data_IF_030568435416
#
_entry.id   IF_030568435416
#
_cell.length_a   1.000
_cell.length_b   1.000
_cell.length_c   1.000
_cell.angle_alpha   90.00
_cell.angle_beta   90.00
_cell.angle_gamma   90.00
#
_symmetry.space_group_name_H-M   'P 1'
#
loop_
_entity.id
_entity.type
_entity.pdbx_description
1 polymer ?
#
# COMPACT_ATOMS: atom_id res chain seq x y z
N UNK A 1 26.73 -16.24 -37.35
CA UNK A 1 26.57 -15.17 -35.99
C UNK A 1 27.01 -16.23 -35.22
N UNK A 2 28.80 -16.28 -34.98
CA UNK A 2 29.20 -17.74 -34.49
C UNK A 2 29.96 -17.13 -32.91
N UNK A 3 30.13 -18.08 -32.21
CA UNK A 3 29.92 -18.61 -30.63
C UNK A 3 31.34 -17.78 -30.51
N UNK A 4 31.60 -16.88 -31.01
CA UNK A 4 32.89 -15.81 -30.93
C UNK A 4 32.69 -14.49 -30.68
N UNK A 5 31.32 -13.70 -30.52
CA UNK A 5 31.17 -12.47 -30.29
C UNK A 5 30.96 -12.42 -28.99
N UNK A 6 30.23 -13.62 -28.53
CA UNK A 6 29.54 -13.87 -27.01
C UNK A 6 30.69 -13.43 -26.47
N UNK A 7 31.97 -14.39 -26.34
CA UNK A 7 33.53 -14.49 -25.65
C UNK A 7 33.89 -13.39 -25.24
N UNK A 8 33.95 -12.19 -26.85
CA UNK A 8 34.44 -11.04 -26.43
C UNK A 8 34.17 -10.07 -25.52
N UNK A 9 32.72 -10.02 -25.52
CA UNK A 9 32.15 -9.05 -24.52
C UNK A 9 32.15 -9.40 -22.80
N UNK A 10 32.62 -11.04 -22.93
CA UNK A 10 32.68 -11.24 -21.31
C UNK A 10 34.46 -10.99 -21.00
N UNK A 11 35.29 -10.76 -21.86
CA UNK A 11 36.90 -11.06 -21.56
C UNK A 11 36.82 -9.20 -21.44
N UNK A 12 36.34 -8.60 -22.06
CA UNK A 12 36.58 -6.94 -22.31
C UNK A 12 35.15 -6.25 -21.02
N UNK A 13 34.46 -6.79 -19.93
CA UNK A 13 33.58 -6.25 -19.05
C UNK A 13 34.51 -5.86 -18.21
N UNK A 14 35.02 -4.65 -17.49
CA UNK A 14 35.52 -4.18 -16.30
C UNK A 14 35.43 -4.89 -15.60
N UNK A 15 36.06 -5.31 -14.55
CA UNK A 15 35.89 -6.53 -13.17
C UNK A 15 34.71 -4.90 -11.96
N UNK A 16 33.22 -5.40 -12.06
CA UNK A 16 32.90 -4.62 -11.15
C UNK A 16 33.17 -4.99 -9.67
N UNK A 17 34.30 -5.40 -9.32
CA UNK A 17 34.90 -5.73 -8.18
C UNK A 17 35.27 -4.60 -7.03
N UNK A 18 35.33 -3.48 -7.79
CA UNK A 18 35.14 -2.13 -7.30
C UNK A 18 34.48 -1.45 -7.46
N UNK A 19 33.18 -1.94 -7.94
CA UNK A 19 32.29 -1.05 -7.99
C UNK A 19 31.09 -1.29 -6.53
N UNK A 20 31.60 -1.96 -5.91
CA UNK A 20 30.79 -2.17 -3.99
C UNK A 20 31.25 -0.95 -3.40
N UNK A 21 30.59 0.16 -4.19
CA UNK A 21 30.54 1.56 -3.42
C UNK A 21 29.29 1.30 -2.06
N UNK A 22 30.09 0.91 -0.72
CA UNK A 22 29.47 1.03 0.36
C UNK A 22 30.06 2.64 1.25
N UNK A 23 29.51 3.34 1.00
CA UNK A 23 29.89 4.79 1.52
C UNK A 23 29.53 4.35 3.00
N UNK A 24 30.59 4.68 3.93
CA UNK A 24 30.18 5.45 5.69
C UNK A 24 29.30 6.33 5.48
N UNK A 25 28.94 6.93 4.34
CA UNK A 25 27.97 7.96 4.83
C UNK A 25 26.41 7.41 4.74
N UNK A 26 26.40 6.08 4.08
CA UNK A 26 25.19 5.99 4.23
C UNK A 26 24.84 4.99 5.55
N UNK A 27 25.75 4.42 5.95
CA UNK A 27 25.13 3.93 7.35
C UNK A 27 24.85 4.73 8.45
N UNK A 28 25.86 6.19 8.56
CA UNK A 28 25.24 7.21 9.70
C UNK A 28 23.85 7.81 9.51
N UNK A 29 23.90 7.92 8.21
CA UNK A 29 22.08 8.32 8.00
C UNK A 29 21.23 7.41 8.12
N UNK A 30 21.57 5.88 7.92
CA UNK A 30 20.61 5.03 8.83
C UNK A 30 20.13 4.73 9.76
N UNK A 31 21.62 4.78 10.51
CA UNK A 31 21.61 5.29 12.03
C UNK A 31 20.37 6.26 12.42
N UNK A 32 20.63 7.62 12.11
CA UNK A 32 20.27 8.95 12.29
C UNK A 32 18.65 8.45 12.39
N UNK A 33 18.23 7.87 11.13
CA UNK A 33 16.99 8.02 10.69
C UNK A 33 16.25 6.64 11.71
N UNK A 34 16.83 5.73 12.46
CA UNK A 34 16.62 4.72 13.10
C UNK A 34 16.15 5.13 15.00
N UNK A 35 17.38 6.09 14.92
CA UNK A 35 17.30 7.17 16.23
C UNK A 35 15.47 7.66 16.61
N UNK A 36 15.52 8.84 15.26
CA UNK A 36 14.39 9.38 14.71
C UNK A 36 13.32 8.61 15.05
N UNK A 37 13.11 7.41 14.06
CA UNK A 37 11.71 6.95 14.79
C UNK A 37 12.05 5.95 15.68
N UNK A 38 12.36 5.50 16.43
CA UNK A 38 12.75 4.61 18.27
C UNK A 38 11.83 5.90 18.90
N UNK A 39 12.32 7.60 18.57
CA UNK A 39 12.23 8.44 19.24
C UNK A 39 10.94 8.82 19.27
N UNK A 40 10.08 9.12 17.92
CA UNK A 40 8.69 9.27 17.36
C UNK A 40 7.58 7.82 18.17
N UNK A 41 8.05 6.41 18.52
CA UNK A 41 7.41 5.38 19.07
C UNK A 41 7.65 5.69 20.24
N UNK A 42 8.51 6.13 21.02
CA UNK A 42 8.91 6.14 22.39
C UNK A 42 7.73 7.29 22.70
N UNK A 43 7.77 8.61 21.83
CA UNK A 43 6.95 9.88 22.38
C UNK A 43 5.17 8.93 22.02
N UNK A 44 4.93 8.43 21.28
CA UNK A 44 3.51 7.40 20.86
C UNK A 44 3.39 6.81 22.29
N UNK A 45 4.18 5.85 22.90
CA UNK A 45 3.96 5.20 23.89
C UNK A 45 3.99 5.93 25.02
N UNK A 46 4.77 6.70 25.12
CA UNK A 46 4.83 7.33 26.73
C UNK A 46 3.13 8.51 26.97
N UNK A 47 2.19 8.84 25.88
CA UNK A 47 1.16 9.11 25.92
C UNK A 47 0.12 8.33 26.71
N UNK A 48 0.48 6.87 26.97
CA UNK A 48 -0.42 5.44 27.17
C UNK A 48 0.48 5.00 28.41
N UNK A 49 1.79 5.63 28.96
CA UNK A 49 2.77 5.01 29.97
C UNK A 49 1.34 4.82 31.45
N UNK A 50 0.69 5.99 31.46
CA UNK A 50 -0.26 5.83 32.68
C UNK A 50 -1.29 4.86 32.72
N UNK A 51 -1.30 3.89 31.98
CA UNK A 51 -2.29 2.90 31.87
C UNK A 51 -1.88 1.57 32.80
N UNK A 52 -2.86 1.37 33.88
CA UNK A 52 -1.98 0.32 34.60
C UNK A 52 -2.36 -1.40 33.99
N UNK A 53 -1.22 -2.11 33.96
CA UNK A 53 -1.54 -3.59 33.55
C UNK A 53 -2.46 -3.99 34.29
N UNK A 54 -3.52 -4.54 33.57
CA UNK A 54 -4.67 -5.88 34.36
C UNK A 54 -3.98 -7.10 35.02
N UNK A 55 -3.92 -7.13 36.37
CA UNK A 55 -3.69 -8.66 36.96
C UNK A 55 -3.87 -9.80 36.27
N UNK A 56 -4.72 -9.75 35.48
CA UNK A 56 -5.43 -11.27 34.20
C UNK A 56 -4.98 -11.17 33.38
N UNK A 57 -4.92 -12.45 32.16
CA UNK A 57 -4.81 -12.33 31.01
C UNK A 57 -6.60 -12.40 30.22
N UNK A 58 -6.69 -12.12 29.84
CA UNK A 58 -8.59 -12.11 29.24
C UNK A 58 -9.13 -13.54 28.38
N UNK A 59 -7.67 -14.83 28.47
CA UNK A 59 -8.10 -15.72 27.55
C UNK A 59 -7.98 -16.70 28.46
N UNK A 60 -6.69 -16.98 29.67
CA UNK A 60 -6.52 -18.09 30.58
C UNK A 60 -6.27 -17.86 31.60
N UNK A 61 -7.05 -16.37 32.28
CA UNK A 61 -7.17 -15.64 33.48
C UNK A 61 -6.11 -15.73 34.33
N UNK A 62 -4.62 -16.33 33.54
CA UNK A 62 -3.56 -16.31 34.58
C UNK A 62 -2.48 -15.06 34.39
N UNK A 63 -1.92 -14.60 36.34
CA UNK A 63 -1.66 -13.53 36.45
C UNK A 63 -0.74 -12.52 34.95
N UNK A 64 -1.32 -12.07 34.44
CA UNK A 64 -0.80 -11.09 33.50
C UNK A 64 0.58 -10.34 34.22
N UNK A 65 2.13 -10.97 33.28
CA UNK A 65 3.01 -9.64 33.75
C UNK A 65 3.52 -9.19 32.46
N UNK A 66 4.54 -8.95 32.15
CA UNK A 66 5.18 -7.97 30.61
C UNK A 66 4.70 -9.14 29.66
N UNK A 67 4.02 -8.56 28.76
CA UNK A 67 3.54 -9.31 27.32
C UNK A 67 3.83 -8.38 26.50
N UNK A 68 4.19 -8.89 25.35
CA UNK A 68 4.31 -7.73 23.86
C UNK A 68 3.61 -7.30 23.88
N UNK A 69 2.08 -7.96 23.75
CA UNK A 69 0.91 -7.35 23.34
C UNK A 69 0.73 -6.29 24.56
N UNK A 70 0.74 -6.21 25.61
CA UNK A 70 0.47 -5.09 26.75
C UNK A 70 1.45 -3.87 26.67
N UNK A 71 2.53 -4.18 26.39
CA UNK A 71 3.55 -3.47 26.54
C UNK A 71 3.51 -2.41 24.81
N UNK A 72 3.38 -2.98 23.66
CA UNK A 72 3.03 -2.29 22.38
C UNK A 72 1.28 -1.86 22.10
N UNK A 73 0.82 -2.49 22.24
CA UNK A 73 -1.06 -2.07 22.30
C UNK A 73 -2.39 -1.97 23.61
N UNK A 74 -1.31 -2.16 24.48
CA UNK A 74 -2.16 -2.37 25.58
C UNK A 74 -3.43 -3.62 25.87
N UNK A 75 -3.09 -4.70 24.98
CA UNK A 75 -4.23 -5.52 24.77
C UNK A 75 -4.00 -6.46 25.95
N UNK A 76 -4.70 -7.43 26.83
CA UNK A 76 -4.28 -8.06 28.14
C UNK A 76 -4.42 -9.58 27.30
N UNK A 77 -3.47 -10.09 27.04
CA UNK A 77 -3.22 -11.33 26.28
C UNK A 77 -1.87 -11.83 26.56
N UNK A 78 -1.61 -12.59 27.16
CA UNK A 78 0.09 -13.24 27.88
C UNK A 78 0.22 -14.12 26.25
N UNK A 79 1.90 -13.97 26.19
CA UNK A 79 2.38 -14.44 25.16
C UNK A 79 2.13 -15.84 25.07
N UNK A 80 1.62 -16.42 25.95
CA UNK A 80 1.48 -17.99 25.33
C UNK A 80 -0.41 -18.10 24.84
N UNK A 81 -1.03 -17.10 24.71
CA UNK A 81 -2.64 -17.02 24.41
C UNK A 81 -2.39 -16.28 22.97
N UNK A 82 -0.98 -15.53 22.67
CA UNK A 82 -1.24 -14.82 21.24
C UNK A 82 -1.47 -15.57 20.47
N UNK A 83 -1.90 -15.42 19.22
CA UNK A 83 -2.20 -15.65 18.04
C UNK A 83 -1.75 -14.98 16.90
N UNK A 84 -0.64 -15.29 16.13
CA UNK A 84 -0.38 -14.53 15.20
C UNK A 84 -1.05 -14.52 13.93
N UNK A 85 -1.61 -15.84 13.96
CA UNK A 85 -2.27 -15.99 12.54
C UNK A 85 -4.14 -15.41 12.25
N UNK A 86 -4.43 -15.57 13.52
CA UNK A 86 -6.02 -15.00 13.77
C UNK A 86 -6.56 -13.73 14.34
N UNK A 87 -6.76 -13.77 15.76
CA UNK A 87 -7.04 -12.35 16.32
C UNK A 87 -5.94 -11.51 16.27
N UNK A 88 -4.87 -11.96 16.76
CA UNK A 88 -3.98 -10.87 17.50
C UNK A 88 -2.93 -10.69 15.74
N UNK A 89 -3.03 -11.00 14.68
CA UNK A 89 -2.55 -10.69 13.66
C UNK A 89 -2.42 -9.07 13.52
N UNK A 90 -1.01 -8.93 12.86
CA UNK A 90 -0.44 -7.34 12.87
C UNK A 90 -0.94 -7.16 11.53
N UNK A 91 -1.86 -6.00 11.22
CA UNK A 91 -2.31 -5.51 10.13
C UNK A 91 -1.57 -3.67 9.70
N UNK A 92 -0.71 -4.10 8.38
CA UNK A 92 -0.35 -2.75 8.19
C UNK A 92 -1.86 -1.57 7.82
N UNK A 93 -1.90 -0.25 8.35
CA UNK A 93 -2.00 0.94 7.93
C UNK A 93 -3.22 0.90 6.68
N UNK A 94 -2.17 0.44 5.36
CA UNK A 94 -2.86 0.42 4.17
C UNK A 94 -4.08 -0.63 3.90
N UNK A 95 -3.62 -1.72 4.73
CA UNK A 95 -4.16 -2.74 4.87
C UNK A 95 -5.59 -3.25 5.70
N UNK A 96 -5.22 -2.22 6.75
CA UNK A 96 -6.17 -1.69 7.43
C UNK A 96 -7.24 -0.80 6.94
N UNK A 97 -7.15 0.20 6.47
CA UNK A 97 -7.93 0.90 5.68
C UNK A 97 -8.92 0.63 4.47
N UNK A 98 -7.69 -0.41 3.68
CA UNK A 98 -8.90 -0.80 2.56
C UNK A 98 -9.70 -2.32 3.20
N UNK A 99 -9.40 -2.82 3.95
CA UNK A 99 -10.02 -4.22 4.31
C UNK A 99 -10.86 -3.79 5.04
N UNK A 100 -11.04 -2.72 6.49
CA UNK A 100 -11.99 -2.39 7.18
C UNK A 100 -12.69 -0.91 6.83
N UNK A 101 -12.73 -0.80 5.71
CA UNK A 101 -12.68 0.99 4.80
C UNK A 101 -12.54 1.98 5.36
N UNK A 102 -11.78 1.99 6.91
CA UNK A 102 -11.29 2.83 7.57
C UNK A 102 -10.94 3.84 7.49
N UNK A 103 -10.91 5.42 7.47
CA UNK A 103 -10.17 7.20 7.41
C UNK A 103 -9.11 7.23 8.36
N UNK A 104 -8.03 7.93 7.78
CA UNK A 104 -6.95 8.05 8.59
C UNK A 104 -7.51 8.91 10.06
N UNK A 105 -8.60 9.58 10.33
CA UNK A 105 -9.19 10.40 11.06
C UNK A 105 -9.68 9.24 12.10
N UNK A 106 -10.14 8.12 11.78
CA UNK A 106 -10.63 7.15 12.55
C UNK A 106 -9.64 6.50 13.73
N UNK A 107 -8.25 6.33 12.83
CA UNK A 107 -7.28 6.03 13.62
C UNK A 107 -6.78 7.04 14.45
N UNK A 108 -5.58 7.83 14.00
CA UNK A 108 -5.66 9.03 14.84
C UNK A 108 -6.02 9.53 15.79
N UNK A 109 -7.36 10.33 15.22
CA UNK A 109 -7.81 10.89 16.12
C UNK A 109 -9.21 10.78 16.89
N UNK A 110 -9.80 9.80 16.48
CA UNK A 110 -11.10 9.10 17.85
C UNK A 110 -10.27 8.54 18.72
N UNK A 111 -11.17 9.21 19.78
CA UNK A 111 -10.51 8.59 21.49
C UNK A 111 -11.31 6.91 21.54
N UNK A 112 -10.81 6.16 22.66
CA UNK A 112 -9.28 6.01 22.42
C UNK A 112 -8.05 5.82 21.00
N UNK A 113 -7.30 6.39 21.00
CA UNK A 113 -6.30 6.49 20.37
C UNK A 113 -5.89 5.38 19.90
N UNK A 114 -5.83 4.47 18.55
CA UNK A 114 -4.91 3.08 18.36
C UNK A 114 -3.26 3.04 18.15
N UNK A 115 -2.93 2.12 19.24
CA UNK A 115 -1.89 1.71 19.55
C UNK A 115 -1.31 1.12 17.87
N UNK A 116 0.16 1.74 17.88
CA UNK A 116 0.47 1.02 16.60
C UNK A 116 2.19 0.59 16.69
N UNK A 117 2.68 -0.27 16.32
CA UNK A 117 3.84 -0.69 16.10
C UNK A 117 4.21 -0.54 14.78
N UNK A 118 5.81 0.70 14.76
CA UNK A 118 6.58 0.87 13.91
C UNK A 118 7.13 -0.08 13.13
N UNK A 119 7.67 -0.31 11.82
CA UNK A 119 8.46 -1.09 11.64
C UNK A 119 8.92 -0.89 10.27
N UNK A 120 10.48 -0.90 9.32
CA UNK A 120 10.92 -0.28 8.05
C UNK A 120 10.12 -1.15 7.36
N UNK A 121 9.69 -0.41 6.34
CA UNK A 121 9.14 -0.82 4.95
C UNK A 121 9.70 -1.81 4.18
N UNK A 122 9.51 -3.30 4.04
CA UNK A 122 10.21 -4.19 3.26
C UNK A 122 10.14 -4.31 2.26
N UNK A 123 9.66 -3.24 1.16
CA UNK A 123 9.34 -2.63 0.12
C UNK A 123 10.76 -2.19 -0.22
N UNK A 124 11.20 -0.60 0.51
CA UNK A 124 12.41 0.34 0.63
C UNK A 124 12.15 0.52 2.11
N UNK A 125 13.67 0.28 2.61
CA UNK A 125 13.70 0.63 3.81
C UNK A 125 14.34 2.31 3.90
N UNK A 126 14.37 2.69 2.72
CA UNK A 126 14.35 4.41 2.26
C UNK A 126 12.88 5.03 2.51
N UNK A 127 12.05 4.20 2.12
CA UNK A 127 10.52 4.63 2.61
C UNK A 127 10.04 5.04 4.48
N UNK A 128 9.40 5.71 4.22
CA UNK A 128 8.57 6.29 5.63
C UNK A 128 8.40 4.31 6.74
N UNK A 129 8.61 4.58 7.83
CA UNK A 129 8.14 3.59 8.69
C UNK A 129 6.93 3.15 8.47
N UNK A 130 6.33 1.97 8.17
CA UNK A 130 5.06 1.31 7.93
C UNK A 130 4.47 0.87 9.99
N UNK A 131 3.27 1.65 9.66
CA UNK A 131 2.78 1.40 10.99
C UNK A 131 1.60 -0.12 10.80
N UNK A 132 1.72 -0.38 11.98
CA UNK A 132 1.14 -2.15 12.26
C UNK A 132 0.11 -2.00 13.42
N UNK A 133 -1.14 -1.98 13.21
CA UNK A 133 -1.97 -2.14 13.87
C UNK A 133 -2.79 -3.91 14.57
N UNK A 134 -3.22 -3.55 15.62
CA UNK A 134 -3.30 -5.00 15.82
C UNK A 134 -5.15 -5.20 15.79
N UNK A 135 -5.53 -6.48 14.78
CA UNK A 135 -6.76 -6.95 13.78
C UNK A 135 -7.97 -6.65 14.75
N UNK A 136 -8.04 -7.24 16.27
CA UNK A 136 -8.58 -7.30 17.06
C UNK A 136 -9.28 -5.37 17.38
N UNK A 137 -8.28 -4.76 17.32
CA UNK A 137 -9.00 -3.20 17.76
C UNK A 137 -9.23 -2.59 16.59
N UNK A 138 -8.87 -2.72 15.24
CA UNK A 138 -9.23 -2.24 14.20
C UNK A 138 -10.55 -3.05 13.54
N UNK A 139 -11.34 -3.91 14.05
CA UNK A 139 -12.23 -4.87 14.43
C UNK A 139 -13.59 -3.91 15.12
N UNK A 140 -12.78 -3.63 16.17
CA UNK A 140 -13.73 -3.10 17.65
C UNK A 140 -14.03 -1.52 17.02
N UNK A 141 -13.16 -0.84 16.29
CA UNK A 141 -13.12 0.39 15.61
C UNK A 141 -13.89 0.46 14.67
N UNK A 142 -13.92 -0.66 13.60
CA UNK A 142 -14.97 -0.98 12.54
C UNK A 142 -16.66 -0.77 13.37
N UNK A 143 -16.86 -1.80 14.05
CA UNK A 143 -18.16 -1.98 14.90
C UNK A 143 -18.35 -0.30 15.36
N UNK A 144 -17.95 0.21 16.36
CA UNK A 144 -18.08 1.55 16.92
C UNK A 144 -18.63 2.65 15.53
N UNK A 145 -17.88 2.63 14.31
CA UNK A 145 -18.47 3.47 12.94
C UNK A 145 -19.46 2.80 12.73
N UNK A 146 -19.46 1.45 11.67
CA UNK A 146 -20.72 0.81 10.95
C UNK A 146 -21.83 -0.08 12.22
N UNK A 147 -21.53 -0.10 13.63
CA UNK A 147 -22.43 -0.38 14.17
C UNK A 147 -22.15 -1.71 14.27
N UNK A 148 -22.73 -2.85 12.79
CA UNK A 148 -22.83 -3.90 12.84
C UNK A 148 -22.10 -4.78 11.85
N UNK A 149 -21.62 -5.78 11.65
CA UNK A 149 -21.27 -6.69 10.77
C UNK A 149 -22.06 -6.72 9.90
N UNK A 150 -23.15 -6.67 9.50
CA UNK A 150 -23.94 -6.51 8.42
C UNK A 150 -24.20 -4.66 7.61
N UNK A 151 -24.11 -4.18 8.71
CA UNK A 151 -24.22 -2.90 7.50
C UNK A 151 -22.70 -2.02 6.94
N UNK A 152 -21.78 -3.25 7.71
CA UNK A 152 -20.59 -3.20 7.01
C UNK A 152 -20.39 -3.73 6.03
N UNK A 153 -20.92 -5.01 5.95
CA UNK A 153 -20.85 -5.76 4.29
C UNK A 153 -21.42 -5.10 3.54
N UNK A 154 -22.44 -4.10 3.64
CA UNK A 154 -23.66 -4.00 2.63
C UNK A 154 -22.88 -2.60 2.46
N UNK A 155 -22.37 -1.86 3.03
CA UNK A 155 -21.41 -0.59 2.47
C UNK A 155 -19.86 -1.71 1.75
N UNK A 156 -19.43 -2.37 1.67
CA UNK A 156 -18.47 -3.01 0.94
C UNK A 156 -18.77 -3.23 -0.25
N UNK A 157 -20.07 -3.93 -0.51
CA UNK A 157 -20.77 -4.55 -1.78
C UNK A 157 -21.07 -3.18 -2.55
N UNK A 158 -21.49 -2.62 -1.45
CA UNK A 158 -21.71 -1.09 -2.49
C UNK A 158 -21.13 -0.54 -3.09
N UNK A 159 -19.50 -0.64 -2.76
CA UNK A 159 -18.61 0.26 -2.96
C UNK A 159 -17.93 -0.78 -4.23
N UNK A 160 -18.12 -1.58 -3.79
CA UNK A 160 -17.50 -2.76 -5.31
C UNK A 160 -18.34 -1.99 -6.39
N UNK A 161 -19.76 -2.36 -6.28
CA UNK A 161 -20.79 -2.08 -7.36
C UNK A 161 -20.90 -0.86 -7.75
N UNK A 162 -20.21 0.45 -7.06
CA UNK A 162 -20.06 1.49 -7.59
C UNK A 162 -18.86 1.26 -8.06
N UNK A 163 -17.41 0.61 -7.79
CA UNK A 163 -16.16 0.63 -8.52
C UNK A 163 -16.50 -0.08 -10.13
N UNK A 164 -17.43 -1.17 -10.03
CA UNK A 164 -17.46 -1.67 -11.48
C UNK A 164 -18.43 -0.46 -12.04
N UNK A 165 -19.24 -0.17 -11.81
CA UNK A 165 -20.69 0.73 -12.62
C UNK A 165 -19.34 2.05 -13.25
N UNK A 166 -18.53 2.46 -12.22
CA UNK A 166 -17.67 3.44 -12.82
C UNK A 166 -16.77 3.05 -13.47
N UNK A 167 -16.11 1.79 -13.41
CA UNK A 167 -15.32 1.13 -14.56
C UNK A 167 -15.61 0.69 -15.75
N UNK A 168 -17.06 0.52 -16.12
CA UNK A 168 -18.06 0.35 -17.34
C UNK A 168 -18.20 1.56 -17.67
N UNK A 169 -18.32 1.95 -17.43
CA UNK A 169 -18.45 3.94 -17.69
C UNK A 169 -17.48 4.41 -18.38
N UNK A 170 -16.07 4.22 -17.85
CA UNK A 170 -14.58 4.33 -18.38
C UNK A 170 -14.46 3.74 -19.34
N UNK A 171 -14.49 2.37 -19.10
CA UNK A 171 -14.36 1.89 -20.25
C UNK A 171 -15.05 1.83 -21.53
N UNK A 172 -16.64 2.39 -21.71
CA UNK A 172 -17.19 2.89 -22.50
C UNK A 172 -16.89 4.72 -23.12
N UNK A 173 -16.34 5.12 -22.04
CA UNK A 173 -16.33 6.62 -22.52
C UNK A 173 -14.43 6.13 -23.63
N UNK A 174 -13.78 5.19 -23.17
CA UNK A 174 -11.98 5.19 -23.96
C UNK A 174 -12.63 4.24 -25.06
N UNK A 175 -13.94 3.33 -25.43
CA UNK A 175 -14.41 2.56 -27.06
C UNK A 175 -14.78 4.01 -27.03
N UNK A 176 -15.38 5.14 -27.20
CA UNK A 176 -16.15 6.17 -27.58
C UNK A 176 -14.56 6.89 -28.29
N UNK A 177 -14.37 7.00 -27.60
CA UNK A 177 -12.86 7.99 -27.76
C UNK A 177 -12.14 7.59 -29.12
N UNK A 178 -11.70 6.08 -28.94
CA UNK A 178 -11.35 5.47 -29.65
C UNK A 178 -12.14 4.98 -30.94
N UNK A 179 -13.64 5.12 -30.79
CA UNK A 179 -13.97 5.17 -32.19
C UNK A 179 -14.19 6.41 -33.13
N UNK A 180 -14.01 7.33 -32.20
CA UNK A 180 -13.65 8.81 -33.02
C UNK A 180 -12.74 9.27 -33.38
N UNK A 181 -12.03 8.70 -32.84
CA UNK A 181 -10.35 8.69 -33.47
C UNK A 181 -9.81 8.15 -34.93
N UNK A 182 -10.79 6.85 -35.01
CA UNK A 182 -10.48 6.10 -36.11
C UNK A 182 -11.59 6.21 -37.22
N UNK A 183 -12.93 7.10 -37.16
CA UNK A 183 -13.68 7.98 -37.73
C UNK A 183 -13.12 9.27 -38.34
N UNK A 184 -12.21 9.53 -37.51
CA UNK A 184 -11.91 10.71 -38.33
C UNK A 184 -10.76 10.66 -39.19
N UNK A 185 -9.86 9.53 -38.24
CA UNK A 185 -8.64 9.14 -39.61
C UNK A 185 -9.04 8.85 -40.78
N UNK A 186 -10.06 8.02 -41.22
CA UNK A 186 -10.48 7.49 -42.06
C UNK A 186 -11.76 8.56 -42.99
N UNK A 187 -11.76 9.79 -42.37
CA UNK A 187 -12.42 11.02 -43.02
C UNK A 187 -11.17 11.89 -43.38
N UNK A 188 -10.16 11.75 -43.11
CA UNK A 188 -8.96 12.31 -43.46
C UNK A 188 -8.20 11.94 -44.83
N UNK A 189 -8.21 10.73 -44.61
CA UNK A 189 -7.18 10.05 -45.44
C UNK A 189 -8.24 9.68 -46.80
N UNK A 190 -9.73 9.22 -46.84
CA UNK A 190 -10.71 10.02 -47.82
C UNK A 190 -10.19 11.48 -48.57
N UNK A 191 -10.70 12.45 -47.75
CA UNK A 191 -10.61 13.95 -48.26
C UNK A 191 -8.85 13.88 -49.27
N UNK A 192 -7.73 13.17 -48.52
CA UNK A 192 -6.63 13.20 -48.91
C UNK A 192 -6.26 12.60 -50.18
N UNK A 193 -7.47 11.19 -50.06
CA UNK A 193 -7.02 10.46 -51.48
C UNK A 193 -7.98 11.00 -52.95
N UNK A 194 -8.73 11.80 -52.55
CA UNK A 194 -10.13 12.43 -53.05
C UNK A 194 -9.18 13.65 -54.30
N UNK A 195 -8.35 14.36 -53.03
CA UNK A 195 -7.72 15.51 -53.33
C UNK A 195 -6.46 15.36 -54.35
N UNK A 196 -5.67 13.74 -54.25
CA UNK A 196 -4.93 13.21 -55.24
C UNK A 196 -5.22 13.10 -56.42
N UNK A 197 -6.33 12.46 -56.43
CA UNK A 197 -7.08 11.93 -57.55
C UNK A 197 -7.54 13.34 -58.22
N UNK A 198 -7.96 14.20 -57.74
CA UNK A 198 -8.25 15.48 -58.46
C UNK A 198 -7.02 16.08 -59.14
N UNK A 199 -5.96 16.02 -58.39
CA UNK A 199 -5.19 16.22 -58.97
C UNK A 199 -4.30 15.84 -60.23
N UNK A 200 -3.90 14.24 -60.28
CA UNK A 200 -4.17 13.80 -60.98
C UNK A 200 -4.58 13.78 -62.10
N UNK A 201 -6.19 13.81 -61.96
CA UNK A 201 -6.90 14.11 -63.11
C UNK A 201 -6.80 15.60 -63.93
N UNK A 202 -5.87 16.33 -63.60
CA UNK A 202 -5.60 17.91 -63.60
C UNK A 202 -4.22 17.90 -64.48
N UNK A 203 -3.43 17.11 -64.02
CA UNK A 203 -1.83 16.51 -64.91
C UNK A 203 -2.32 15.34 -65.49
N UNK A 204 -3.43 15.12 -65.92
CA UNK A 204 -3.07 14.22 -66.73
C UNK A 204 -3.31 14.62 -68.10
N UNK A 205 -2.79 14.36 -68.95
CA UNK A 205 -2.06 15.21 -70.49
C UNK A 205 -2.98 14.08 -71.56
N UNK A 206 -3.94 14.94 -72.16
CA UNK A 206 -4.83 14.61 -72.92
C UNK A 206 -3.98 13.95 -74.20
#
# INVERSE_FOLDING_TARGET
MSVLTFTFLRQNQPSFAVAGGFMDDDDQYQERREEIAKSRQQRADSKFAAQDCPDNCSKCEKPLFDSWLWERFSHPVCDSCRDDTGEHRLIPRTEAKTTYLLKDCDLDLRKPVLRYWSKKNPHNPRYGDMKLYLKCQLVERMLEIYGSWEEFEAEKKLRSSQKEVRAEKNFEKKVKEMRQHVSVSVNITFIILLYYFLILLKWAPL
#
